data_IF_119975489500
#
_entry.id   IF_119975489500
#
_cell.length_a   1.000
_cell.length_b   1.000
_cell.length_c   1.000
_cell.angle_alpha   90.00
_cell.angle_beta   90.00
_cell.angle_gamma   90.00
#
_symmetry.space_group_name_H-M   'P 1'
#
loop_
_entity.id
_entity.type
_entity.pdbx_description
1 polymer ?
#
# COMPACT_ATOMS: atom_id res chain seq x y z
N UNK A 1 -30.34 -4.65 17.22
CA UNK A 1 -29.48 -3.10 16.85
C UNK A 1 -30.02 -2.33 15.84
N UNK A 2 -30.52 -1.36 15.94
CA UNK A 2 -30.97 -0.70 14.77
C UNK A 2 -29.80 0.05 14.24
N UNK A 3 -29.71 0.36 13.13
CA UNK A 3 -29.05 1.22 12.47
C UNK A 3 -29.53 1.93 11.48
N UNK A 4 -29.11 3.29 11.07
CA UNK A 4 -29.49 4.40 10.27
C UNK A 4 -29.29 3.70 8.79
N UNK A 5 -30.07 3.34 8.06
CA UNK A 5 -29.93 2.83 6.35
C UNK A 5 -30.41 4.36 5.24
N UNK A 6 -31.13 4.76 5.51
CA UNK A 6 -31.61 5.65 4.95
C UNK A 6 -31.68 7.15 5.58
N UNK A 7 -31.17 8.34 5.43
CA UNK A 7 -30.99 9.42 5.42
C UNK A 7 -31.31 10.49 4.57
N UNK A 8 -32.40 11.57 4.66
CA UNK A 8 -32.54 12.31 4.03
C UNK A 8 -32.42 13.95 4.79
N UNK A 9 -31.58 14.37 4.51
CA UNK A 9 -31.16 15.77 4.82
C UNK A 9 -31.39 17.12 4.28
N UNK A 10 -32.23 16.82 2.92
CA UNK A 10 -32.80 17.51 2.06
C UNK A 10 -33.61 18.87 2.49
N UNK A 11 -33.20 20.13 2.04
CA UNK A 11 -33.73 21.59 2.71
C UNK A 11 -33.50 21.94 3.82
N UNK A 12 -32.46 21.38 4.39
CA UNK A 12 -31.58 21.62 5.87
C UNK A 12 -30.48 22.66 5.66
N UNK A 13 -30.46 23.95 6.12
CA UNK A 13 -28.85 24.54 6.56
C UNK A 13 -27.73 24.11 5.89
N UNK A 14 -27.84 22.72 6.91
CA UNK A 14 -26.25 21.89 6.20
C UNK A 14 -25.89 21.45 5.07
N UNK A 15 -27.31 21.04 4.23
CA UNK A 15 -27.15 20.50 3.03
C UNK A 15 -26.80 21.86 1.95
N UNK A 16 -26.73 22.64 2.44
CA UNK A 16 -25.46 23.84 1.52
C UNK A 16 -24.23 23.86 1.94
N UNK A 17 -23.47 23.08 2.59
CA UNK A 17 -21.92 23.14 2.87
C UNK A 17 -21.89 22.20 1.94
N UNK A 18 -20.93 22.29 1.12
CA UNK A 18 -19.77 21.34 -0.08
C UNK A 18 -19.67 20.19 0.29
N UNK A 19 -19.23 20.63 2.08
CA UNK A 19 -18.66 19.03 2.68
C UNK A 19 -19.36 18.30 3.14
N UNK A 20 -20.50 18.56 3.44
CA UNK A 20 -21.62 18.13 4.36
C UNK A 20 -21.38 16.64 4.00
N UNK A 21 -21.71 16.16 2.73
CA UNK A 21 -22.01 15.06 2.56
C UNK A 21 -21.25 13.71 2.43
N UNK A 22 -19.38 14.32 2.86
CA UNK A 22 -18.82 13.24 3.03
C UNK A 22 -18.46 13.49 4.34
N UNK A 23 -18.93 14.25 5.49
CA UNK A 23 -19.08 14.56 6.27
C UNK A 23 -20.24 13.44 7.24
N UNK A 24 -21.44 13.53 6.47
CA UNK A 24 -22.68 12.56 7.36
C UNK A 24 -21.98 11.25 7.06
N UNK A 25 -21.52 10.95 5.88
CA UNK A 25 -20.87 9.78 5.31
C UNK A 25 -19.48 8.94 5.85
N UNK A 26 -19.16 9.75 6.29
CA UNK A 26 -17.95 9.64 7.32
C UNK A 26 -18.75 9.13 8.86
N UNK A 27 -19.24 9.99 9.39
CA UNK A 27 -20.05 9.67 11.01
C UNK A 27 -20.90 8.87 11.16
N UNK A 28 -21.65 8.43 9.67
CA UNK A 28 -22.91 7.70 9.60
C UNK A 28 -22.58 6.35 8.78
N UNK A 29 -21.92 5.50 8.94
CA UNK A 29 -21.30 4.55 8.37
C UNK A 29 -22.38 3.63 7.92
N UNK A 30 -23.19 3.40 8.90
CA UNK A 30 -24.35 2.27 8.05
C UNK A 30 -25.37 3.00 7.12
N UNK A 31 -25.33 4.43 6.95
CA UNK A 31 -26.22 5.09 5.90
C UNK A 31 -25.73 4.24 4.17
N UNK A 32 -26.26 3.59 3.61
CA UNK A 32 -26.43 3.15 2.19
C UNK A 32 -27.07 4.24 1.42
N UNK A 33 -28.04 5.06 1.81
CA UNK A 33 -29.02 5.88 0.80
C UNK A 33 -28.84 7.54 1.96
N UNK A 34 -28.22 8.39 0.92
CA UNK A 34 -28.29 9.87 1.45
C UNK A 34 -28.35 10.71 0.17
N UNK A 35 -30.08 11.74 0.96
CA UNK A 35 -31.16 12.45 -0.10
C UNK A 35 -31.39 12.04 -1.19
N UNK A 36 -31.29 10.89 -1.30
CA UNK A 36 -31.99 9.74 -2.63
C UNK A 36 -30.94 9.60 -3.72
N UNK A 37 -29.41 9.89 -2.92
CA UNK A 37 -28.58 9.44 -3.32
C UNK A 37 -27.79 8.03 -2.82
N UNK A 38 -27.30 6.75 -3.56
CA UNK A 38 -26.39 5.73 -3.10
C UNK A 38 -25.35 6.43 -2.49
N UNK A 39 -24.86 6.30 -1.33
CA UNK A 39 -23.27 6.16 -0.84
C UNK A 39 -22.40 5.33 -1.87
N UNK A 40 -21.28 6.12 -2.86
CA UNK A 40 -20.32 4.92 -2.90
C UNK A 40 -19.54 4.82 -2.54
N UNK A 41 -18.76 4.06 -2.81
CA UNK A 41 -16.98 3.77 -1.66
C UNK A 41 -16.57 4.56 -2.29
N UNK A 42 -16.43 5.33 -3.63
CA UNK A 42 -15.27 6.47 -3.83
C UNK A 42 -15.30 7.84 -2.66
N UNK A 43 -17.10 7.98 -2.41
CA UNK A 43 -16.91 8.68 -1.57
C UNK A 43 -16.33 8.32 -0.11
N UNK A 44 -17.11 7.28 0.55
CA UNK A 44 -16.28 6.52 1.55
C UNK A 44 -14.80 6.40 1.95
N UNK A 45 -14.45 6.41 0.95
CA UNK A 45 -12.69 6.72 0.67
C UNK A 45 -11.90 7.59 0.74
N UNK A 46 -13.02 8.64 -0.26
CA UNK A 46 -12.91 10.59 0.11
C UNK A 46 -12.83 10.95 1.47
N UNK A 47 -13.72 10.79 1.66
CA UNK A 47 -14.57 11.17 3.54
C UNK A 47 -13.31 10.33 4.42
N UNK A 48 -12.99 9.16 4.38
CA UNK A 48 -11.91 8.60 5.06
C UNK A 48 -10.82 9.09 5.29
N UNK A 49 -10.02 9.84 3.85
CA UNK A 49 -9.06 10.35 3.36
C UNK A 49 -9.14 11.73 4.06
N UNK A 50 -10.04 12.65 4.04
CA UNK A 50 -10.20 13.72 4.79
C UNK A 50 -10.22 13.69 6.79
N UNK A 51 -10.92 12.77 7.28
CA UNK A 51 -11.43 12.88 8.26
C UNK A 51 -10.34 12.10 9.18
N UNK A 52 -9.71 10.60 8.77
CA UNK A 52 -8.89 10.04 9.25
C UNK A 52 -7.91 10.19 8.52
N UNK A 53 -7.01 10.60 8.64
CA UNK A 53 -5.66 10.51 8.13
C UNK A 53 -4.66 9.73 8.55
N UNK A 54 -4.80 9.17 9.44
CA UNK A 54 -3.85 7.83 10.41
C UNK A 54 -4.63 6.62 9.67
N UNK A 55 -5.86 6.17 9.71
CA UNK A 55 -6.03 5.37 8.93
C UNK A 55 -6.22 5.26 7.95
N UNK A 56 -6.15 6.49 7.07
CA UNK A 56 -5.87 6.60 5.36
C UNK A 56 -4.60 6.15 5.34
N UNK A 57 -3.63 6.51 5.99
CA UNK A 57 -1.94 6.21 5.93
C UNK A 57 -1.83 5.22 6.10
N UNK A 58 -2.10 4.32 6.94
CA UNK A 58 -2.17 2.75 7.16
C UNK A 58 -2.74 2.17 5.94
N UNK A 59 -4.24 2.16 6.09
CA UNK A 59 -4.91 1.96 4.12
C UNK A 59 -3.57 1.93 3.26
N UNK A 60 -3.20 2.87 2.82
CA UNK A 60 -2.06 3.40 2.17
C UNK A 60 -0.99 2.68 2.15
N UNK A 61 -0.23 2.56 3.19
CA UNK A 61 0.92 1.70 3.21
C UNK A 61 0.65 0.25 3.23
N UNK A 62 -0.12 -0.78 3.51
CA UNK A 62 -0.51 -1.68 3.73
C UNK A 62 -0.77 -1.95 1.97
N UNK A 63 0.74 -2.93 1.35
CA UNK A 63 0.54 -3.12 -0.12
C UNK A 63 0.57 -5.11 0.57
N UNK A 64 0.13 -6.03 -0.66
CA UNK A 64 0.56 -7.38 -0.84
C UNK A 64 1.97 -7.98 0.05
N UNK A 65 1.72 -8.72 1.52
CA UNK A 65 2.36 -8.89 2.40
C UNK A 65 3.37 -8.42 3.09
N UNK A 66 3.36 -6.82 3.06
CA UNK A 66 4.55 -5.72 3.45
C UNK A 66 3.88 -4.26 3.79
N UNK A 67 4.07 -3.57 5.09
CA UNK A 67 3.94 -2.40 5.12
C UNK A 67 4.94 -1.75 4.55
N UNK A 68 4.64 -0.60 3.53
CA UNK A 68 6.17 0.29 2.72
C UNK A 68 5.91 1.25 3.59
N UNK A 69 7.20 1.45 4.06
CA UNK A 69 7.75 2.80 4.92
C UNK A 69 7.16 4.05 3.86
N UNK A 70 6.75 4.36 3.77
CA UNK A 70 5.99 6.13 3.03
C UNK A 70 7.07 7.03 3.98
N UNK A 71 8.27 7.59 3.01
CA UNK A 71 8.45 8.64 4.00
C UNK A 71 8.17 10.27 3.64
N UNK A 72 7.57 10.32 4.93
CA UNK A 72 6.22 12.01 4.86
C UNK A 72 7.72 12.76 4.39
N UNK A 73 7.16 13.38 3.35
CA UNK A 73 7.43 14.67 2.56
C UNK A 73 6.43 15.48 3.22
N UNK A 74 6.64 16.28 4.22
CA UNK A 74 5.46 17.46 4.52
C UNK A 74 5.84 18.74 3.45
N UNK A 75 4.94 18.83 2.73
CA UNK A 75 4.78 19.82 2.07
C UNK A 75 5.24 21.61 2.39
N UNK A 76 6.25 21.61 2.40
CA UNK A 76 6.46 23.12 3.14
C UNK A 76 7.39 23.94 1.25
N UNK A 77 6.65 24.91 1.09
CA UNK A 77 7.22 25.83 -0.20
C UNK A 77 8.47 26.04 -0.57
N UNK A 78 8.52 26.14 -1.81
CA UNK A 78 9.34 26.51 -2.61
C UNK A 78 10.74 26.60 -2.70
N UNK A 79 11.41 26.12 -3.63
CA UNK A 79 12.62 26.54 -4.33
C UNK A 79 12.62 26.03 -5.80
N UNK A 80 12.78 26.73 -6.86
CA UNK A 80 13.22 26.83 -7.88
C UNK A 80 13.28 25.86 -8.71
N UNK A 81 11.58 25.16 -9.41
CA UNK A 81 11.70 24.56 -10.75
C UNK A 81 12.23 25.41 -11.71
N UNK A 82 13.33 24.85 -12.46
CA UNK A 82 13.83 25.08 -13.81
C UNK A 82 12.66 24.85 -15.12
N UNK A 83 12.24 25.61 -15.95
CA UNK A 83 11.13 25.60 -16.49
C UNK A 83 11.45 24.50 -17.69
N UNK A 84 10.51 23.35 -17.31
CA UNK A 84 10.38 22.49 -18.29
C UNK A 84 10.30 23.56 -20.00
N UNK A 85 11.13 23.93 -20.95
CA UNK A 85 10.91 24.28 -22.24
C UNK A 85 10.26 23.46 -23.24
N UNK A 86 9.03 23.95 -23.18
CA UNK A 86 8.11 23.91 -24.85
C UNK A 86 8.22 22.49 -25.68
N UNK A 87 7.45 21.90 -25.42
CA UNK A 87 7.00 21.14 -26.48
C UNK A 87 7.86 21.47 -28.10
N UNK A 88 8.71 20.86 -28.48
CA UNK A 88 8.38 20.58 -30.13
C UNK A 88 8.68 19.11 -30.85
N UNK A 89 7.62 18.46 -31.18
CA UNK A 89 7.58 17.57 -32.30
C UNK A 89 7.61 16.35 -31.96
N UNK A 90 7.15 15.50 -31.30
CA UNK A 90 6.49 14.01 -31.09
C UNK A 90 6.82 13.76 -32.89
N UNK A 91 8.00 12.51 -32.83
CA UNK A 91 8.01 11.57 -33.62
C UNK A 91 7.76 10.23 -33.09
N UNK A 92 6.80 9.47 -33.75
CA UNK A 92 6.44 8.27 -33.74
C UNK A 92 7.44 7.23 -33.88
N UNK A 93 7.45 6.27 -33.14
CA UNK A 93 8.32 4.81 -32.93
C UNK A 93 9.03 4.33 -31.56
N UNK A 94 9.15 4.96 -30.22
CA UNK A 94 9.57 4.05 -29.44
C UNK A 94 8.94 3.50 -28.64
N UNK A 95 9.15 2.03 -28.59
CA UNK A 95 8.42 1.00 -27.63
C UNK A 95 9.09 1.27 -25.74
N UNK A 96 8.15 0.99 -25.68
CA UNK A 96 8.15 1.22 -24.09
C UNK A 96 9.46 0.90 -22.97
N UNK A 97 10.45 1.82 -23.04
CA UNK A 97 11.58 1.22 -22.46
C UNK A 97 11.71 1.50 -21.05
N UNK A 98 11.16 0.03 -20.49
CA UNK A 98 11.46 -0.44 -19.11
C UNK A 98 12.92 -0.87 -18.59
N UNK A 99 13.47 -0.37 -19.23
CA UNK A 99 14.98 -1.65 -19.22
C UNK A 99 16.29 -0.49 -19.19
N UNK A 100 16.50 0.18 -18.14
CA UNK A 100 17.96 1.03 -17.93
C UNK A 100 18.61 -0.13 -16.72
N UNK A 101 19.47 -0.75 -18.11
CA UNK A 101 20.55 -1.36 -17.37
C UNK A 101 21.27 -2.34 -18.24
N UNK A 102 21.12 -1.87 -19.82
CA UNK A 102 22.15 -3.19 -20.17
C UNK A 102 23.41 -2.70 -19.99
N UNK A 103 23.91 -3.80 -19.33
CA UNK A 103 25.82 -3.71 -19.65
C UNK A 103 26.09 -4.17 -21.02
N UNK A 104 27.08 -3.06 -21.83
CA UNK A 104 27.32 -4.37 -22.99
C UNK A 104 28.36 -5.58 -22.70
N UNK A 105 27.90 -6.68 -23.05
CA UNK A 105 28.73 -7.75 -23.14
C UNK A 105 29.04 -7.55 -24.56
N UNK A 106 30.25 -7.86 -25.06
CA UNK A 106 30.76 -8.20 -26.65
C UNK A 106 30.52 -9.23 -27.44
N UNK A 107 31.01 -10.48 -26.45
CA UNK A 107 30.77 -11.80 -26.80
C UNK A 107 28.77 -12.16 -25.71
N UNK A 108 27.93 -12.58 -26.27
CA UNK A 108 27.19 -13.18 -25.80
C UNK A 108 26.68 -13.95 -24.90
N UNK A 109 27.87 -15.13 -25.31
CA UNK A 109 27.64 -16.19 -24.49
C UNK A 109 28.27 -15.76 -22.84
N UNK A 110 29.48 -15.17 -23.07
CA UNK A 110 29.20 -14.22 -21.78
C UNK A 110 28.38 -13.23 -21.04
N UNK A 111 27.61 -12.90 -21.84
CA UNK A 111 26.20 -12.18 -21.08
C UNK A 111 25.46 -13.32 -20.43
N UNK A 112 25.29 -14.34 -21.17
CA UNK A 112 24.31 -15.47 -20.46
C UNK A 112 25.22 -16.42 -19.15
N UNK A 113 26.33 -16.38 -19.60
CA UNK A 113 27.54 -17.37 -18.64
C UNK A 113 26.99 -15.88 -16.97
N UNK A 114 27.30 -14.97 -17.26
CA UNK A 114 27.17 -13.90 -16.37
C UNK A 114 26.08 -13.60 -15.59
N UNK A 115 24.70 -13.72 -16.16
CA UNK A 115 23.48 -13.98 -15.93
C UNK A 115 23.02 -15.30 -15.05
N UNK A 116 23.47 -16.43 -15.92
CA UNK A 116 23.68 -17.50 -15.20
C UNK A 116 23.69 -17.99 -13.75
N UNK A 117 25.26 -17.29 -13.31
CA UNK A 117 25.73 -17.31 -12.44
C UNK A 117 25.12 -15.70 -11.21
N UNK A 118 24.39 -15.02 -12.08
CA UNK A 118 23.88 -13.86 -10.81
C UNK A 118 22.64 -14.26 -10.71
N UNK A 119 22.13 -15.77 -10.61
CA UNK A 119 20.75 -16.54 -10.47
C UNK A 119 20.78 -16.51 -8.57
N UNK A 120 19.48 -15.74 -7.93
CA UNK A 120 19.29 -15.64 -7.05
C UNK A 120 19.43 -16.92 -6.32
N UNK A 121 20.07 -17.42 -5.21
CA UNK A 121 19.86 -18.40 -4.59
C UNK A 121 18.71 -18.56 -3.99
N UNK A 122 17.99 -19.76 -3.78
CA UNK A 122 16.61 -19.79 -3.60
C UNK A 122 16.65 -20.22 -2.64
N UNK A 123 16.34 -19.63 -1.34
CA UNK A 123 16.57 -20.17 0.18
C UNK A 123 14.96 -20.67 0.90
N UNK A 124 15.01 -21.88 1.38
CA UNK A 124 13.77 -22.39 2.39
C UNK A 124 14.06 -22.20 3.08
N UNK A 125 13.31 -21.59 4.39
CA UNK A 125 14.01 -21.84 5.62
C UNK A 125 12.28 -22.76 6.18
N UNK A 126 12.74 -23.72 6.85
CA UNK A 126 11.23 -24.78 7.44
C UNK A 126 11.92 -24.84 9.26
N UNK A 127 10.64 -24.09 10.15
CA UNK A 127 10.52 -24.29 12.02
C UNK A 127 9.22 -25.10 11.92
N UNK A 128 9.89 -26.02 13.11
CA UNK A 128 8.82 -27.37 13.55
C UNK A 128 8.16 -26.24 14.56
N UNK A 129 6.67 -25.55 14.05
CA UNK A 129 6.00 -25.00 14.97
C UNK A 129 5.05 -25.55 15.99
N UNK A 130 5.06 -27.03 16.26
CA UNK A 130 4.48 -27.69 17.59
C UNK A 130 5.79 -27.22 18.56
N UNK A 131 7.32 -26.91 18.58
CA UNK A 131 8.21 -26.33 19.33
C UNK A 131 7.93 -25.44 19.77
N UNK A 132 7.37 -24.29 18.90
CA UNK A 132 7.49 -22.98 19.22
C UNK A 132 5.82 -22.59 20.39
N UNK A 133 6.76 -22.21 21.31
CA UNK A 133 5.38 -21.90 22.73
C UNK A 133 4.56 -20.88 22.36
N UNK A 134 3.29 -20.73 22.36
CA UNK A 134 2.56 -19.75 21.91
C UNK A 134 2.57 -18.82 23.29
N UNK A 135 2.48 -17.33 22.46
CA UNK A 135 2.69 -16.38 23.43
C UNK A 135 1.70 -16.47 25.06
N UNK A 136 0.84 -17.12 25.22
CA UNK A 136 0.14 -17.66 26.50
C UNK A 136 0.87 -18.91 27.62
N UNK A 137 1.85 -19.65 26.42
CA UNK A 137 2.87 -20.41 27.40
C UNK A 137 4.07 -19.82 27.83
N UNK A 138 4.41 -19.03 27.05
CA UNK A 138 6.00 -17.63 27.93
C UNK A 138 5.11 -17.19 28.63
N UNK A 139 4.26 -16.83 28.98
CA UNK A 139 3.62 -15.93 30.32
C UNK A 139 3.51 -16.54 31.57
N UNK A 140 3.30 -18.09 31.40
CA UNK A 140 3.05 -19.15 32.31
C UNK A 140 3.90 -19.77 33.05
N UNK A 141 5.01 -19.98 31.67
CA UNK A 141 6.31 -21.06 32.03
C UNK A 141 7.82 -20.17 32.09
N UNK A 142 7.92 -19.94 32.88
CA UNK A 142 9.46 -18.98 33.31
C UNK A 142 10.77 -20.33 33.54
N UNK A 143 10.73 -21.35 31.85
CA UNK A 143 11.56 -21.90 31.13
C UNK A 143 12.51 -21.53 30.70
N UNK A 144 13.68 -22.05 30.67
CA UNK A 144 14.75 -21.02 29.56
C UNK A 144 14.10 -21.98 28.40
N UNK A 145 14.34 -21.12 27.20
CA UNK A 145 14.42 -21.45 25.59
C UNK A 145 15.44 -21.93 25.24
N UNK A 146 14.65 -23.65 24.95
CA UNK A 146 16.08 -24.16 23.75
C UNK A 146 16.37 -23.51 22.40
N UNK A 147 16.89 -23.65 21.81
CA UNK A 147 17.26 -23.40 20.83
C UNK A 147 16.46 -24.21 19.90
N UNK A 148 15.70 -23.74 19.20
CA UNK A 148 14.71 -24.04 17.93
C UNK A 148 15.49 -24.45 17.17
N UNK A 149 15.41 -25.55 16.71
CA UNK A 149 16.08 -26.58 14.95
C UNK A 149 15.08 -25.66 14.23
N UNK A 150 16.08 -24.80 13.35
CA UNK A 150 15.27 -24.15 11.99
C UNK A 150 16.00 -25.00 10.86
N UNK A 151 15.53 -25.48 10.01
CA UNK A 151 15.89 -26.85 8.77
C UNK A 151 16.02 -25.53 7.75
N UNK A 152 16.79 -24.71 7.24
CA UNK A 152 17.55 -24.33 6.17
C UNK A 152 18.07 -24.80 4.47
N UNK A 153 17.26 -24.85 3.58
CA UNK A 153 17.77 -26.17 2.50
C UNK A 153 17.83 -24.67 1.27
N UNK A 154 18.94 -24.78 0.60
CA UNK A 154 19.74 -23.63 -0.12
C UNK A 154 19.35 -24.32 -1.56
N UNK A 155 18.95 -23.83 -2.52
CA UNK A 155 18.90 -24.59 -4.33
C UNK A 155 19.57 -23.70 -4.97
N UNK A 156 20.86 -23.89 -5.90
CA UNK A 156 21.14 -23.19 -6.82
C UNK A 156 20.75 -23.57 -8.33
#
# INVERSE_FOLDING_TARGET
MISLQTLNLFRNPLSQDPGYRLYVTYFLPSVQLLDRKKVTQKERESALHIYNHERSRVLQSIGFGKRIDMPLVAKTVSTRSTPCAKSLLRSPGHEVANHINKVPFENPEDAVFVRAMKRSIMEFSSVDWNKISTCLGIRLENKPEEPHEKLTVKFR
#
